data_IF_515851291542
#
_entry.id   IF_515851291542
#
_cell.length_a   1.000
_cell.length_b   1.000
_cell.length_c   1.000
_cell.angle_alpha   90.00
_cell.angle_beta   90.00
_cell.angle_gamma   90.00
#
_symmetry.space_group_name_H-M   'P 1'
#
loop_
_entity.id
_entity.type
_entity.pdbx_description
1 polymer ?
#
# COMPACT_ATOMS: atom_id res chain seq x y z
N UNK A 1 37.68 8.16 43.90
CA UNK A 1 36.57 8.58 43.22
C UNK A 1 37.10 8.88 41.32
N UNK A 2 37.67 9.43 41.69
CA UNK A 2 38.95 10.11 39.89
C UNK A 2 38.62 8.83 39.28
N UNK A 3 38.91 7.63 39.15
CA UNK A 3 38.98 6.14 38.47
C UNK A 3 37.68 6.04 37.52
N UNK A 4 36.50 5.82 38.37
CA UNK A 4 35.11 5.81 38.63
C UNK A 4 34.18 6.60 37.73
N UNK A 5 34.62 8.18 37.81
CA UNK A 5 34.66 8.86 36.81
C UNK A 5 34.97 9.32 35.30
N UNK A 6 36.04 8.79 35.41
CA UNK A 6 37.06 8.38 34.06
C UNK A 6 36.30 7.21 33.31
N UNK A 7 36.55 5.97 34.15
CA UNK A 7 35.50 5.01 33.55
C UNK A 7 33.98 5.14 32.81
N UNK A 8 33.65 6.19 33.21
CA UNK A 8 32.03 6.36 33.15
C UNK A 8 31.98 7.52 31.97
N UNK A 9 33.22 8.27 31.96
CA UNK A 9 33.48 9.31 30.43
C UNK A 9 33.91 8.22 29.22
N UNK A 10 34.64 7.25 29.41
CA UNK A 10 35.25 6.53 28.33
C UNK A 10 34.22 5.48 28.23
N UNK A 11 33.13 4.86 28.70
CA UNK A 11 31.65 4.12 28.49
C UNK A 11 31.03 4.89 27.49
N UNK A 12 30.72 6.58 28.03
CA UNK A 12 30.08 7.34 27.29
C UNK A 12 30.07 7.70 26.03
N UNK A 13 31.16 7.86 25.65
CA UNK A 13 32.38 8.38 24.50
C UNK A 13 31.83 7.09 23.56
N UNK A 14 32.28 5.93 24.35
CA UNK A 14 32.04 4.72 22.98
C UNK A 14 30.65 4.41 22.48
N UNK A 15 29.89 4.77 23.87
CA UNK A 15 28.76 4.64 23.07
C UNK A 15 28.27 5.70 22.03
N UNK A 16 28.44 6.37 22.41
CA UNK A 16 28.44 7.67 21.38
C UNK A 16 28.92 7.85 20.15
N UNK A 17 30.10 6.97 20.06
CA UNK A 17 30.84 6.58 18.68
C UNK A 17 30.19 5.57 18.19
N UNK A 18 29.30 4.20 19.10
CA UNK A 18 28.83 3.12 18.39
C UNK A 18 27.20 3.69 17.82
N UNK A 19 26.92 4.85 18.40
CA UNK A 19 25.30 4.83 17.71
C UNK A 19 24.91 5.84 16.83
N UNK A 20 26.84 6.73 16.86
CA UNK A 20 26.98 7.64 15.57
C UNK A 20 27.55 6.79 14.17
N UNK A 21 28.47 5.80 14.34
CA UNK A 21 29.17 5.35 13.45
C UNK A 21 29.07 4.10 12.51
N UNK A 22 27.37 3.65 12.74
CA UNK A 22 26.84 2.71 12.15
C UNK A 22 25.66 1.97 12.67
N UNK A 23 24.59 1.72 13.57
CA UNK A 23 23.70 1.68 13.28
C UNK A 23 23.29 1.43 11.92
N UNK A 24 23.21 0.14 11.32
CA UNK A 24 22.18 0.27 10.16
C UNK A 24 20.59 0.42 10.41
N UNK A 25 20.21 1.81 10.13
CA UNK A 25 19.06 2.67 9.79
C UNK A 25 18.08 1.48 9.08
N UNK A 26 17.39 0.89 10.41
CA UNK A 26 16.44 -0.13 10.28
C UNK A 26 15.18 1.10 9.15
N UNK A 27 15.47 1.67 8.78
CA UNK A 27 13.83 2.04 7.66
C UNK A 27 13.10 0.64 7.52
N UNK A 28 11.93 0.63 8.74
CA UNK A 28 10.87 0.20 8.32
C UNK A 28 9.63 -0.04 6.88
N UNK A 29 10.33 -0.90 6.28
CA UNK A 29 9.89 -0.27 4.81
C UNK A 29 8.38 -0.70 4.51
N UNK A 30 7.71 0.49 4.46
CA UNK A 30 6.19 0.68 4.01
C UNK A 30 5.58 0.48 3.14
N UNK A 31 5.20 -1.12 2.84
CA UNK A 31 4.68 -1.62 1.77
C UNK A 31 3.27 -0.53 1.30
N UNK A 32 3.82 -0.59 -0.46
CA UNK A 32 3.25 0.52 -0.67
C UNK A 32 1.53 -0.27 -0.98
N UNK A 33 0.36 0.00 -0.43
CA UNK A 33 -0.81 0.06 -0.47
C UNK A 33 -1.28 -0.81 -1.78
N UNK A 34 -1.65 -2.16 -1.48
CA UNK A 34 -2.27 -2.61 -2.76
C UNK A 34 -2.64 -1.73 -3.49
N UNK A 35 -2.97 -2.02 -5.15
CA UNK A 35 -3.42 -1.54 -5.82
C UNK A 35 -5.33 -2.11 -5.34
N UNK A 36 -6.11 -0.89 -5.78
CA UNK A 36 -8.02 -1.09 -5.70
C UNK A 36 -8.26 -2.06 -6.20
N UNK A 37 -9.35 -2.91 -6.00
CA UNK A 37 -9.87 -3.88 -7.35
C UNK A 37 -10.38 -3.49 -8.52
N UNK A 38 -10.16 -3.72 -9.26
CA UNK A 38 -10.92 -3.46 -10.33
C UNK A 38 -12.64 -4.01 -10.52
N UNK A 39 -13.50 -3.29 -10.52
CA UNK A 39 -14.73 -3.39 -10.83
C UNK A 39 -15.53 -3.12 -12.06
N UNK A 40 -15.40 -4.55 -13.29
CA UNK A 40 -15.54 -4.96 -14.23
C UNK A 40 -17.27 -4.26 -14.50
N UNK A 41 -17.76 -3.56 -13.66
CA UNK A 41 -19.18 -3.29 -13.61
C UNK A 41 -19.89 -2.67 -15.06
N UNK A 42 -19.54 -1.90 -15.85
CA UNK A 42 -19.66 -0.88 -17.05
C UNK A 42 -19.71 -2.28 -18.29
N UNK A 43 -18.96 -3.66 -17.81
CA UNK A 43 -19.20 -4.81 -18.86
C UNK A 43 -20.34 -5.31 -18.67
N UNK A 44 -21.40 -5.50 -17.05
CA UNK A 44 -22.17 -5.85 -17.19
C UNK A 44 -23.59 -5.00 -17.72
N UNK A 45 -23.40 -3.55 -16.81
CA UNK A 45 -24.43 -2.68 -17.70
C UNK A 45 -24.50 -2.46 -19.03
N UNK A 46 -23.13 -2.76 -19.94
CA UNK A 46 -23.41 -2.67 -21.41
C UNK A 46 -23.67 -4.07 -21.88
N UNK A 47 -23.60 -5.15 -21.12
CA UNK A 47 -24.18 -6.37 -21.62
C UNK A 47 -25.42 -5.97 -21.22
N UNK A 48 -26.56 -5.85 -20.75
CA UNK A 48 -27.95 -5.76 -19.96
C UNK A 48 -28.43 -4.29 -21.24
N UNK A 49 -27.70 -3.38 -21.80
CA UNK A 49 -27.99 -2.35 -22.23
C UNK A 49 -28.30 -3.15 -23.24
N UNK A 50 -27.43 -3.91 -24.13
CA UNK A 50 -27.60 -4.91 -25.62
C UNK A 50 -28.59 -5.70 -25.61
N UNK A 51 -29.04 -6.51 -24.30
CA UNK A 51 -29.81 -7.35 -24.55
C UNK A 51 -31.38 -6.81 -24.47
N UNK A 52 -31.10 -6.00 -23.51
CA UNK A 52 -32.89 -4.95 -23.77
C UNK A 52 -32.73 -4.67 -25.02
N UNK A 53 -32.19 -3.52 -25.70
CA UNK A 53 -32.37 -3.10 -26.68
C UNK A 53 -32.45 -4.23 -27.96
N UNK A 54 -32.06 -5.51 -27.92
CA UNK A 54 -32.59 -6.66 -28.81
C UNK A 54 -33.92 -6.97 -28.42
N UNK A 55 -34.37 -7.36 -26.93
CA UNK A 55 -35.46 -7.55 -26.62
C UNK A 55 -36.79 -6.86 -27.40
N UNK A 56 -36.47 -4.93 -27.10
CA UNK A 56 -37.33 -4.15 -27.80
C UNK A 56 -37.71 -4.37 -29.31
N UNK A 57 -36.39 -4.41 -30.07
CA UNK A 57 -36.48 -4.80 -31.14
C UNK A 57 -37.19 -5.88 -31.63
N UNK A 58 -36.83 -7.07 -30.70
CA UNK A 58 -38.05 -8.57 -31.11
C UNK A 58 -39.54 -8.33 -30.62
N UNK A 59 -39.63 -7.57 -29.32
CA UNK A 59 -41.02 -7.03 -28.91
C UNK A 59 -41.56 -5.80 -30.25
N UNK A 60 -40.80 -5.36 -30.52
CA UNK A 60 -41.81 -4.59 -31.56
C UNK A 60 -41.94 -5.50 -32.54
N UNK A 61 -41.35 -5.73 -33.72
CA UNK A 61 -41.69 -7.39 -34.72
C UNK A 61 -42.56 -7.94 -34.19
N UNK A 62 -42.50 -8.75 -32.72
CA UNK A 62 -43.97 -9.44 -32.33
C UNK A 62 -45.31 -8.73 -32.91
N UNK A 63 -45.31 -7.33 -32.54
CA UNK A 63 -46.41 -6.54 -32.04
C UNK A 63 -46.92 -5.71 -33.38
N UNK A 64 -45.67 -5.86 -34.43
CA UNK A 64 -46.37 -4.83 -35.47
C UNK A 64 -46.69 -6.16 -36.45
#
# INVERSE_FOLDING_TARGET
>A
MEILRFQFIAMAVSAIVLTWGGLPSIHAQSLAPAPAPSSDGVAIDQGIAYVLMVLALLLTYMIH
#
